data_IF_221615722648
#
_entry.id   IF_221615722648
#
_cell.length_a   1.000
_cell.length_b   1.000
_cell.length_c   1.000
_cell.angle_alpha   90.00
_cell.angle_beta   90.00
_cell.angle_gamma   90.00
#
_symmetry.space_group_name_H-M   'P 1'
#
loop_
_entity.id
_entity.type
_entity.pdbx_description
1 polymer ?
#
# COMPACT_ATOMS: atom_id res chain seq x y z
N UNK A 1 -8.44 8.60 -7.74
CA UNK A 1 -7.74 6.90 -7.64
C UNK A 1 -7.11 6.41 -9.34
N UNK A 2 -5.79 5.98 -9.48
CA UNK A 2 -5.89 5.57 -11.50
C UNK A 2 -6.87 4.15 -11.33
N UNK A 3 -7.53 4.66 -12.74
CA UNK A 3 -8.67 4.47 -13.58
C UNK A 3 -8.04 4.16 -14.97
N UNK A 4 -9.11 3.14 -15.76
CA UNK A 4 -8.82 3.07 -17.10
C UNK A 4 -8.01 1.73 -17.37
N UNK A 5 -7.24 2.31 -18.25
CA UNK A 5 -5.78 1.73 -19.40
C UNK A 5 -4.82 2.87 -18.80
N UNK A 6 -3.79 2.20 -18.89
CA UNK A 6 -2.87 3.17 -19.22
C UNK A 6 -2.07 3.69 -20.18
N UNK A 7 -1.85 5.18 -20.41
CA UNK A 7 -1.12 5.40 -21.53
C UNK A 7 0.18 5.08 -20.80
N UNK A 8 1.45 4.76 -22.40
CA UNK A 8 2.42 4.44 -21.42
C UNK A 8 3.66 5.94 -22.22
N UNK A 9 4.45 6.42 -21.86
CA UNK A 9 5.42 7.38 -22.09
C UNK A 9 6.51 7.59 -22.03
N UNK A 10 7.67 7.52 -22.63
CA UNK A 10 9.10 7.57 -22.56
C UNK A 10 9.60 8.58 -22.75
N UNK A 11 10.79 9.22 -22.13
CA UNK A 11 10.86 10.69 -22.44
C UNK A 11 10.90 11.57 -20.72
N UNK A 12 11.10 12.87 -21.14
CA UNK A 12 10.97 13.86 -19.94
C UNK A 12 9.57 13.79 -19.43
N UNK A 13 8.89 13.71 -18.44
CA UNK A 13 7.72 13.67 -17.63
C UNK A 13 7.54 14.88 -16.51
N UNK A 14 7.09 15.81 -17.03
CA UNK A 14 6.32 16.80 -15.97
C UNK A 14 5.40 16.58 -15.13
N UNK A 15 6.27 15.94 -13.65
CA UNK A 15 5.63 15.66 -12.32
C UNK A 15 5.52 16.85 -11.87
N UNK A 16 5.47 18.49 -11.97
CA UNK A 16 5.11 19.39 -11.93
C UNK A 16 3.12 19.78 -11.81
N UNK A 17 2.80 19.22 -12.55
CA UNK A 17 1.25 19.35 -12.72
C UNK A 17 0.85 18.11 -11.53
N UNK A 18 -0.07 19.21 -10.88
CA UNK A 18 -0.46 18.32 -9.55
C UNK A 18 -1.67 17.75 -9.93
N UNK A 19 -2.43 17.91 -10.96
CA UNK A 19 -3.36 16.48 -11.69
C UNK A 19 -2.85 15.39 -12.45
N UNK A 20 -0.79 15.23 -12.64
CA UNK A 20 -0.70 13.90 -12.74
C UNK A 20 -1.01 12.58 -12.09
N UNK A 21 -1.71 12.03 -12.81
CA UNK A 21 -1.91 10.58 -12.36
C UNK A 21 -1.39 9.58 -12.75
N UNK A 22 -0.31 9.15 -11.88
CA UNK A 22 1.02 8.11 -13.30
C UNK A 22 2.06 7.71 -12.22
N UNK A 23 2.20 6.25 -12.50
CA UNK A 23 3.52 5.97 -11.78
C UNK A 23 4.78 5.88 -12.42
N UNK A 24 5.64 6.86 -12.17
CA UNK A 24 7.21 7.39 -12.93
C UNK A 24 7.89 6.93 -12.33
N UNK A 25 9.08 6.72 -13.50
CA UNK A 25 10.09 6.13 -13.33
C UNK A 25 10.90 7.61 -13.65
N UNK A 26 11.99 7.40 -12.03
CA UNK A 26 12.83 8.37 -11.87
C UNK A 26 13.75 8.65 -11.11
N UNK A 27 14.80 9.10 -11.89
CA UNK A 27 16.15 9.75 -11.05
C UNK A 27 15.67 10.80 -10.05
N UNK A 28 15.52 10.19 -8.29
CA UNK A 28 15.43 11.05 -7.29
C UNK A 28 17.00 11.41 -6.80
N UNK A 29 16.89 12.39 -6.26
CA UNK A 29 18.24 13.03 -5.27
C UNK A 29 17.16 13.94 -4.08
N UNK A 30 17.57 12.90 -2.78
CA UNK A 30 17.11 13.88 -2.19
C UNK A 30 17.98 14.66 -1.27
N UNK A 31 17.40 15.54 -0.59
CA UNK A 31 18.39 16.67 0.25
C UNK A 31 19.07 15.89 1.27
N UNK A 32 20.28 16.46 1.81
CA UNK A 32 20.95 16.17 2.62
C UNK A 32 20.29 16.35 3.78
N UNK A 33 19.67 17.78 4.31
CA UNK A 33 18.91 18.38 5.65
C UNK A 33 17.84 17.37 6.10
N UNK A 34 17.03 16.61 5.58
CA UNK A 34 15.67 15.50 5.61
C UNK A 34 15.65 15.16 7.31
N UNK A 35 14.70 15.86 8.27
CA UNK A 35 14.64 15.21 9.42
C UNK A 35 13.59 14.16 9.43
N UNK A 36 13.02 13.80 8.12
CA UNK A 36 12.04 12.83 8.29
C UNK A 36 11.88 12.90 6.49
N UNK A 37 12.52 11.82 5.92
CA UNK A 37 12.74 11.57 4.75
C UNK A 37 11.28 10.75 4.11
N UNK A 38 10.68 10.86 2.69
CA UNK A 38 9.66 10.68 2.09
C UNK A 38 9.49 9.31 1.20
N UNK A 39 10.56 9.04 0.48
CA UNK A 39 10.12 7.97 -0.80
C UNK A 39 11.13 6.94 0.44
N UNK A 40 10.36 6.11 0.11
CA UNK A 40 11.10 4.68 0.32
C UNK A 40 11.59 3.97 -0.78
N UNK A 41 12.92 3.67 -0.60
CA UNK A 41 13.74 2.73 -1.80
C UNK A 41 14.12 1.20 -1.31
N UNK A 42 14.09 0.10 -2.03
CA UNK A 42 14.45 -0.99 -1.35
C UNK A 42 16.02 -1.38 -2.11
N UNK A 43 16.52 -1.44 -1.22
CA UNK A 43 18.41 -1.85 -1.05
C UNK A 43 18.72 -3.20 -0.38
N UNK A 44 19.27 -4.05 -1.29
CA UNK A 44 19.58 -5.09 -0.68
C UNK A 44 18.39 -6.07 0.14
N UNK A 45 17.51 -6.14 -0.64
CA UNK A 45 16.30 -6.30 -0.07
C UNK A 45 15.43 -5.81 1.50
N UNK A 46 15.83 -4.58 1.77
CA UNK A 46 15.37 -4.10 2.98
C UNK A 46 14.92 -2.52 2.37
N UNK A 47 13.60 -2.44 2.80
CA UNK A 47 13.12 -1.19 2.68
C UNK A 47 14.11 -0.06 3.54
N UNK A 48 14.13 0.67 2.96
CA UNK A 48 14.82 2.23 3.69
C UNK A 48 13.96 3.41 2.98
N UNK A 49 13.71 4.39 3.91
CA UNK A 49 13.50 5.50 3.76
C UNK A 49 14.55 6.49 4.24
N UNK A 50 15.49 7.62 2.88
CA UNK A 50 16.69 8.22 3.62
C UNK A 50 16.79 9.13 2.31
N UNK A 51 18.14 9.89 2.70
CA UNK A 51 18.70 10.93 1.95
C UNK A 51 19.51 9.83 1.12
N UNK A 52 20.26 10.54 -0.38
CA UNK A 52 20.92 10.40 -1.00
C UNK A 52 20.31 10.38 -2.57
N UNK A 53 20.91 9.35 -3.34
CA UNK A 53 20.42 8.99 -4.86
C UNK A 53 20.05 8.12 -5.82
N UNK A 54 19.22 7.54 -6.40
CA UNK A 54 19.05 6.39 -6.79
C UNK A 54 17.83 6.42 -7.70
N UNK A 55 17.32 6.01 -8.40
CA UNK A 55 16.61 5.38 -9.60
C UNK A 55 15.36 4.46 -8.88
N UNK A 56 14.33 4.99 -9.07
CA UNK A 56 13.12 4.35 -8.42
C UNK A 56 11.09 4.48 -9.33
N UNK A 57 10.50 3.99 -8.86
CA UNK A 57 9.48 4.04 -9.74
C UNK A 57 8.23 4.59 -8.21
N UNK A 58 7.53 5.34 -8.38
CA UNK A 58 6.54 6.32 -7.61
C UNK A 58 5.71 6.53 -7.92
N UNK A 59 4.50 6.68 -7.16
CA UNK A 59 3.10 7.67 -7.78
C UNK A 59 3.33 9.05 -7.81
N UNK A 60 2.45 9.60 -9.14
CA UNK A 60 2.78 11.07 -9.64
C UNK A 60 2.83 12.36 -7.96
N UNK A 61 1.79 11.73 -7.24
CA UNK A 61 1.33 12.54 -6.03
C UNK A 61 2.65 12.50 -4.89
N UNK A 62 3.10 11.08 -4.63
CA UNK A 62 4.36 11.41 -3.52
C UNK A 62 5.45 11.98 -4.46
N UNK A 63 6.12 12.24 -5.96
CA UNK A 63 6.58 12.91 -6.38
C UNK A 63 6.92 14.25 -6.45
N UNK A 64 5.50 14.60 -6.77
CA UNK A 64 4.91 15.90 -6.58
C UNK A 64 5.32 16.41 -5.23
N UNK A 65 4.83 15.94 -4.23
CA UNK A 65 4.80 16.21 -2.96
C UNK A 65 6.01 16.24 -2.36
N UNK A 66 7.30 15.66 -3.06
CA UNK A 66 8.28 15.28 -2.58
C UNK A 66 9.34 16.77 -3.44
N UNK A 67 8.78 16.98 -4.26
CA UNK A 67 9.48 18.45 -5.11
C UNK A 67 9.27 19.38 -3.82
N UNK A 68 7.92 19.86 -3.06
CA UNK A 68 8.07 20.81 -1.91
C UNK A 68 8.73 20.93 -0.74
N UNK A 69 9.72 19.49 -0.92
CA UNK A 69 10.32 18.94 0.41
C UNK A 69 11.81 18.99 -0.35
N UNK A 70 12.02 19.70 -1.50
CA UNK A 70 13.52 20.15 -1.79
C UNK A 70 14.20 18.83 -2.43
N UNK A 71 12.85 18.18 -2.62
CA UNK A 71 13.91 16.55 -3.71
C UNK A 71 14.23 17.07 -5.24
N UNK A 72 15.16 16.72 -5.94
CA UNK A 72 15.20 17.01 -7.36
C UNK A 72 15.05 15.49 -8.17
N UNK A 73 14.52 15.65 -9.20
CA UNK A 73 13.53 14.90 -10.02
C UNK A 73 13.83 14.59 -11.01
N UNK A 74 14.32 13.76 -11.82
CA UNK A 74 14.23 13.58 -13.08
C UNK A 74 13.47 12.31 -13.51
N UNK A 75 12.75 12.98 -13.91
CA UNK A 75 11.51 12.12 -14.23
C UNK A 75 11.15 11.46 -16.00
N UNK A 76 11.76 10.41 -16.48
CA UNK A 76 11.64 10.02 -17.37
C UNK A 76 10.72 8.45 -18.19
N UNK A 77 10.12 8.21 -17.54
CA UNK A 77 9.06 7.42 -17.99
C UNK A 77 7.93 7.41 -17.31
N UNK A 78 6.95 7.28 -18.10
CA UNK A 78 5.16 7.25 -17.12
C UNK A 78 4.35 5.93 -17.89
N UNK A 79 3.40 5.76 -16.61
CA UNK A 79 2.25 4.94 -16.89
C UNK A 79 0.99 5.88 -16.44
N UNK A 80 0.93 6.49 -17.36
CA UNK A 80 -0.14 7.66 -17.27
C UNK A 80 -2.24 7.33 -17.23
N UNK A 81 -2.68 7.55 -16.13
CA UNK A 81 -3.75 7.08 -15.88
C UNK A 81 -4.73 7.84 -15.67
N UNK A 82 -6.60 7.31 -16.07
CA UNK A 82 -7.48 8.76 -15.70
C UNK A 82 -7.53 8.52 -14.09
N UNK A 83 -7.77 9.86 -13.43
CA UNK A 83 -8.14 9.85 -12.37
C UNK A 83 -9.65 10.15 -11.75
N UNK A 84 -9.98 8.98 -10.93
CA UNK A 84 -11.35 9.43 -10.77
C UNK A 84 -11.34 9.20 -8.95
N UNK A 85 -12.46 9.37 -8.60
CA UNK A 85 -12.79 8.95 -6.92
C UNK A 85 -14.03 8.04 -6.68
N UNK A 86 -13.53 6.98 -6.67
CA UNK A 86 -14.63 5.71 -7.53
C UNK A 86 -14.76 5.26 -5.79
N UNK A 87 -14.10 5.38 -4.80
CA UNK A 87 -14.78 5.22 -3.44
C UNK A 87 -15.25 5.74 -2.64
N UNK A 88 -15.54 7.38 -3.13
CA UNK A 88 -16.04 8.23 -2.13
C UNK A 88 -17.45 8.07 -1.66
N UNK A 89 -18.39 7.65 -2.23
CA UNK A 89 -20.03 7.20 -1.97
C UNK A 89 -19.80 6.08 -0.76
N UNK A 90 -19.09 4.77 -1.20
CA UNK A 90 -18.85 4.32 -0.50
C UNK A 90 -18.27 4.16 0.51
N UNK A 91 -17.25 4.97 0.96
CA UNK A 91 -16.55 4.73 2.00
C UNK A 91 -17.27 5.78 3.27
N UNK A 92 -17.68 6.87 2.38
CA UNK A 92 -18.84 7.70 3.31
C UNK A 92 -19.87 6.66 3.74
N UNK A 93 -20.51 5.89 2.63
CA UNK A 93 -21.82 5.46 3.41
C UNK A 93 -21.18 4.39 4.79
N UNK A 94 -20.02 3.53 4.27
CA UNK A 94 -19.32 2.79 5.81
C UNK A 94 -19.51 3.32 6.62
N UNK A 95 -18.81 4.58 7.11
CA UNK A 95 -18.26 5.42 7.87
C UNK A 95 -19.40 6.04 8.72
N UNK A 96 -20.56 6.53 8.02
CA UNK A 96 -21.54 6.92 8.54
C UNK A 96 -22.52 5.62 9.28
N UNK A 97 -22.55 4.61 8.58
CA UNK A 97 -23.18 3.48 9.68
C UNK A 97 -22.53 3.38 10.55
N UNK A 98 -20.65 2.99 10.64
CA UNK A 98 -20.00 3.10 11.66
C UNK A 98 -20.21 4.16 12.72
N UNK A 99 -20.44 5.05 12.12
CA UNK A 99 -20.91 6.07 13.45
C UNK A 99 -22.44 5.79 14.52
N UNK A 100 -22.91 5.28 14.33
CA UNK A 100 -24.28 5.04 14.91
C UNK A 100 -24.27 3.66 15.82
N UNK A 101 -22.89 3.25 15.91
CA UNK A 101 -22.36 1.83 16.55
C UNK A 101 -21.28 2.66 17.81
N UNK A 102 -21.54 2.22 19.16
CA UNK A 102 -20.39 2.69 19.82
C UNK A 102 -18.80 1.75 19.52
N UNK A 103 -17.36 2.27 20.12
CA UNK A 103 -16.60 1.01 19.76
C UNK A 103 -16.27 -0.03 20.25
N UNK A 104 -17.32 -0.63 21.09
CA UNK A 104 -17.36 -1.57 21.96
C UNK A 104 -18.29 -2.66 20.95
N UNK A 105 -19.14 -2.34 19.99
CA UNK A 105 -19.80 -3.00 19.72
C UNK A 105 -19.31 -3.46 18.48
N UNK A 106 -19.57 -5.13 18.26
CA UNK A 106 -19.01 -5.74 16.92
C UNK A 106 -19.31 -4.89 15.78
N UNK A 107 -20.51 -4.08 15.11
CA UNK A 107 -21.38 -3.82 14.51
C UNK A 107 -19.80 -2.50 13.71
N UNK A 108 -19.37 -1.74 14.57
CA UNK A 108 -18.22 -0.77 14.45
C UNK A 108 -16.76 -1.59 14.16
N UNK A 109 -16.40 -2.68 14.53
CA UNK A 109 -15.86 -3.41 14.24
C UNK A 109 -15.85 -4.02 12.86
N UNK A 110 -16.94 -4.42 12.37
CA UNK A 110 -17.32 -5.12 11.07
C UNK A 110 -16.77 -3.69 9.87
N UNK A 111 -17.65 -2.61 10.15
CA UNK A 111 -17.63 -1.40 9.58
C UNK A 111 -16.12 -1.04 9.33
N UNK A 112 -15.31 -0.94 10.56
CA UNK A 112 -14.03 -0.62 10.55
C UNK A 112 -13.29 -1.48 9.33
N UNK A 113 -13.10 -2.97 9.50
CA UNK A 113 -12.63 -4.07 8.77
C UNK A 113 -12.96 -3.64 7.06
N UNK A 114 -14.23 -3.79 7.15
CA UNK A 114 -14.17 -3.50 5.60
C UNK A 114 -13.77 -2.27 5.17
N UNK A 115 -13.67 -1.19 5.94
CA UNK A 115 -13.17 0.15 5.25
C UNK A 115 -11.34 -0.50 4.88
N UNK A 116 -10.66 -0.58 6.14
CA UNK A 116 -9.55 -1.04 6.25
C UNK A 116 -9.00 -2.40 4.66
N UNK A 117 -9.77 -3.15 5.13
CA UNK A 117 -9.67 -4.63 3.83
C UNK A 117 -9.90 -4.08 2.45
N UNK A 118 -10.70 -2.90 2.05
CA UNK A 118 -11.09 -2.98 0.73
C UNK A 118 -9.94 -2.69 -0.18
N UNK A 119 -8.75 -1.69 0.42
CA UNK A 119 -7.78 -1.29 -0.40
C UNK A 119 -6.68 -2.45 -0.80
N UNK A 120 -7.01 -3.57 0.48
CA UNK A 120 -6.10 -4.90 0.56
C UNK A 120 -6.30 -5.20 -0.40
N UNK A 121 -7.63 -5.57 -0.34
CA UNK A 121 -8.37 -6.56 -2.32
C UNK A 121 -7.95 -6.11 -3.35
N UNK A 122 -7.55 -4.95 -3.74
CA UNK A 122 -6.95 -4.57 -4.47
C UNK A 122 -5.72 -4.47 -5.10
N UNK A 123 -4.16 -4.63 -3.68
CA UNK A 123 -3.31 -5.34 -3.49
C UNK A 123 -2.84 -6.46 -3.58
N UNK A 124 -3.90 -7.73 -4.11
CA UNK A 124 -3.85 -8.81 -3.49
C UNK A 124 -2.70 -9.71 -4.75
N UNK A 125 -2.01 -10.77 -4.60
CA UNK A 125 -1.14 -11.62 -4.74
C UNK A 125 -2.32 -12.63 -5.95
N UNK A 126 -1.62 -12.45 -7.27
CA UNK A 126 -2.74 -12.89 -8.53
C UNK A 126 -2.56 -14.20 -8.44
N UNK A 127 -1.44 -14.50 -7.95
CA UNK A 127 -0.99 -16.52 -8.01
C UNK A 127 -1.07 -16.45 -6.30
N UNK A 128 -2.31 -16.76 -6.32
CA UNK A 128 -2.49 -17.74 -4.86
C UNK A 128 -1.87 -19.01 -4.59
N UNK A 129 -1.09 -19.36 -3.42
CA UNK A 129 -0.58 -20.34 -3.10
C UNK A 129 -1.61 -21.27 -2.54
N UNK A 130 -1.46 -22.42 -2.72
CA UNK A 130 -2.49 -23.61 -1.89
C UNK A 130 -1.71 -24.30 -1.11
N UNK A 131 -2.17 -24.69 0.04
CA UNK A 131 -1.82 -25.74 1.17
C UNK A 131 -2.16 -27.00 0.92
N UNK A 132 -1.72 -27.88 0.68
CA UNK A 132 -2.60 -29.32 1.17
C UNK A 132 -1.58 -29.91 1.99
N UNK A 133 -2.31 -30.84 3.01
CA UNK A 133 -1.99 -32.09 3.70
C UNK A 133 -2.68 -33.26 3.27
N UNK A 134 -1.42 -34.29 2.82
CA UNK A 134 -1.61 -35.40 2.03
C UNK A 134 -1.30 -37.00 3.30
N UNK A 135 -1.41 -37.61 2.88
CA UNK A 135 -1.29 -39.05 3.25
C UNK A 135 -0.12 -39.50 2.50
N UNK A 136 1.30 -39.94 3.12
CA UNK A 136 2.33 -40.13 2.24
C UNK A 136 1.87 -41.43 1.24
N UNK A 137 1.14 -42.59 1.99
CA UNK A 137 0.84 -43.39 1.18
C UNK A 137 -0.18 -43.68 0.13
N UNK A 138 -0.28 -42.62 -0.02
CA UNK A 138 -2.11 -42.44 -0.96
C UNK A 138 -1.45 -41.75 -2.34
N UNK A 139 -0.96 -42.81 -3.27
CA UNK A 139 -0.64 -42.53 -4.71
C UNK A 139 -1.20 -41.21 -5.38
N UNK A 140 -2.80 -40.67 -4.92
CA UNK A 140 -3.69 -40.08 -6.04
C UNK A 140 -3.00 -38.77 -5.35
N UNK A 141 -2.52 -38.26 -4.85
CA UNK A 141 -2.21 -37.05 -3.85
C UNK A 141 -1.23 -36.14 -4.78
N UNK A 142 -0.37 -36.95 -5.76
CA UNK A 142 0.68 -35.69 -6.73
C UNK A 142 -0.52 -35.90 -7.89
N UNK A 143 -0.89 -35.14 -8.04
CA UNK A 143 -1.87 -34.16 -9.38
C UNK A 143 -0.65 -34.28 -10.73
N UNK A 144 -0.54 -34.83 -11.66
CA UNK A 144 0.46 -34.36 -12.59
C UNK A 144 -0.03 -33.14 -13.16
N UNK A 145 1.27 -32.33 -13.12
CA UNK A 145 1.09 -30.69 -13.45
C UNK A 145 1.18 -29.66 -12.39
N UNK A 146 1.69 -29.83 -11.73
CA UNK A 146 1.24 -28.78 -10.29
C UNK A 146 3.25 -28.51 -9.67
N UNK A 147 3.04 -27.40 -10.03
CA UNK A 147 4.34 -26.81 -9.79
C UNK A 147 4.18 -26.43 -7.85
N UNK A 148 5.36 -27.98 -7.43
CA UNK A 148 5.42 -27.46 -5.94
C UNK A 148 6.42 -26.63 -5.74
N UNK A 149 6.31 -25.36 -4.54
CA UNK A 149 7.06 -24.20 -4.14
C UNK A 149 8.16 -24.87 -2.84
N UNK A 150 7.31 -25.91 -2.09
CA UNK A 150 7.54 -26.45 -1.10
C UNK A 150 6.74 -27.78 -0.58
N UNK A 151 7.84 -28.73 0.05
CA UNK A 151 6.97 -30.15 0.78
C UNK A 151 8.11 -29.89 2.27
N UNK A 152 6.91 -30.03 3.15
CA UNK A 152 6.99 -30.16 4.31
C UNK A 152 6.74 -31.69 4.84
N UNK A 153 7.64 -32.77 5.47
CA UNK A 153 7.12 -33.81 6.27
C UNK A 153 6.65 -33.07 7.21
N UNK A 154 5.18 -33.63 7.98
CA UNK A 154 4.78 -33.15 8.85
C UNK A 154 5.43 -34.58 9.85
N UNK A 155 4.86 -35.62 9.46
CA UNK A 155 5.26 -37.30 10.42
C UNK A 155 5.78 -38.21 9.01
N UNK A 156 5.75 -39.22 9.93
CA UNK A 156 5.99 -40.45 8.63
C UNK A 156 5.04 -40.68 7.48
N UNK A 157 3.77 -40.52 8.27
CA UNK A 157 2.33 -40.58 7.08
C UNK A 157 2.25 -39.40 6.48
N UNK A 158 2.53 -38.07 6.90
CA UNK A 158 1.76 -36.75 6.44
C UNK A 158 2.94 -35.77 6.08
N UNK A 159 2.42 -35.84 4.85
CA UNK A 159 3.30 -34.66 3.91
C UNK A 159 2.45 -33.13 4.11
N UNK A 160 3.05 -31.85 4.27
CA UNK A 160 2.40 -30.44 3.77
C UNK A 160 3.20 -30.33 2.61
N UNK A 161 2.28 -29.97 1.63
CA UNK A 161 2.70 -29.64 0.01
C UNK A 161 2.07 -28.12 -0.29
N UNK A 162 2.94 -27.54 -0.80
CA UNK A 162 2.62 -26.09 -1.27
C UNK A 162 2.85 -25.98 -2.45
N UNK A 163 1.93 -25.40 -3.38
CA UNK A 163 1.91 -25.22 -4.71
C UNK A 163 1.15 -24.30 -5.60
N UNK A 164 1.48 -23.77 -6.39
CA UNK A 164 0.76 -22.71 -7.23
C UNK A 164 -0.42 -22.86 -7.60
N UNK A 165 -2.11 -22.81 -7.35
CA UNK A 165 -2.73 -22.96 -7.65
C UNK A 165 -3.11 -23.37 -9.64
N UNK A 166 -2.89 -24.15 -10.31
CA UNK A 166 -3.17 -23.95 -11.55
C UNK A 166 -4.24 -23.90 -12.72
N UNK A 167 -5.66 -23.10 -11.77
CA UNK A 167 -6.51 -22.26 -11.90
C UNK A 167 -6.14 -21.06 -12.42
N UNK A 168 -5.02 -20.28 -11.67
CA UNK A 168 -4.63 -19.06 -11.40
C UNK A 168 -3.34 -18.55 -12.94
N UNK A 169 -2.96 -19.97 -13.33
CA UNK A 169 -2.08 -19.64 -14.57
C UNK A 169 -2.94 -19.60 -16.01
N UNK A 170 -3.99 -20.03 -16.36
CA UNK A 170 -4.86 -19.64 -17.09
C UNK A 170 -5.72 -18.33 -16.85
N UNK A 171 -4.88 -17.26 -16.61
CA UNK A 171 -5.35 -15.67 -16.39
C UNK A 171 -5.51 -15.84 -18.36
N UNK A 172 -6.53 -16.25 -18.76
CA UNK A 172 -6.86 -15.95 -20.07
C UNK A 172 -7.63 -14.41 -20.01
N UNK A 173 -6.96 -13.57 -20.31
CA UNK A 173 -7.21 -11.93 -20.56
C UNK A 173 -8.20 -12.07 -21.37
N UNK A 174 -8.88 -12.55 -22.40
CA UNK A 174 -10.26 -13.04 -23.17
C UNK A 174 -11.12 -13.56 -22.79
N UNK A 175 -11.18 -14.58 -21.15
CA UNK A 175 -12.08 -14.50 -20.18
C UNK A 175 -12.37 -13.76 -19.21
N UNK A 176 -13.85 -13.01 -19.52
CA UNK A 176 -14.26 -11.69 -18.21
C UNK A 176 -15.04 -12.39 -17.42
N UNK A 177 -14.71 -14.07 -17.24
CA UNK A 177 -14.99 -14.52 -15.65
C UNK A 177 -14.15 -15.14 -15.15
N UNK A 178 -12.61 -14.52 -15.45
CA UNK A 178 -11.75 -14.67 -14.66
C UNK A 178 -10.90 -13.46 -14.36
N UNK A 179 -11.42 -11.99 -13.60
CA UNK A 179 -11.49 -11.48 -13.58
C UNK A 179 -11.48 -11.21 -11.90
N UNK A 180 -9.57 -10.75 -11.42
CA UNK A 180 -9.22 -11.37 -10.05
C UNK A 180 -9.98 -10.03 -9.39
N UNK A 181 -10.34 -9.20 -9.87
CA UNK A 181 -10.83 -7.93 -9.03
C UNK A 181 -9.87 -6.96 -8.25
N UNK A 182 -8.55 -7.30 -8.83
CA UNK A 182 -7.97 -6.58 -8.27
C UNK A 182 -6.89 -5.09 -9.14
N UNK A 183 -6.85 -4.38 -8.56
CA UNK A 183 -6.34 -3.01 -8.88
C UNK A 183 -4.46 -2.79 -8.32
N UNK A 184 -3.79 -3.47 -9.09
CA UNK A 184 -2.14 -2.81 -8.09
C UNK A 184 -2.14 -1.14 -8.39
N UNK A 185 -2.53 -0.39 -9.03
CA UNK A 185 -2.67 1.07 -9.54
C UNK A 185 -3.72 1.60 -8.30
N UNK A 186 -4.73 1.28 -7.95
CA UNK A 186 -5.13 1.89 -7.01
C UNK A 186 -4.51 0.82 -5.29
N UNK A 187 -3.93 -0.08 -5.13
CA UNK A 187 -3.81 -0.15 -3.78
C UNK A 187 -2.63 0.08 -3.96
N UNK A 188 -1.15 0.88 -4.89
CA UNK A 188 -0.57 1.65 -5.09
C UNK A 188 -0.34 3.25 -4.37
N UNK A 189 -1.74 3.51 -5.22
CA UNK A 189 -1.99 5.30 -5.03
C UNK A 189 -2.32 5.03 -3.41
N UNK A 190 -3.41 4.34 -3.40
CA UNK A 190 -3.98 4.29 -1.55
C UNK A 190 -2.99 4.30 -0.59
N UNK A 191 -1.98 3.20 -0.95
CA UNK A 191 -0.63 3.87 0.14
C UNK A 191 -0.10 5.21 -0.18
N UNK A 192 0.32 5.35 -1.03
CA UNK A 192 0.75 6.53 -1.26
C UNK A 192 0.49 7.88 -1.11
N UNK A 193 -1.10 8.02 -0.80
CA UNK A 193 -1.65 9.15 -0.36
C UNK A 193 -1.45 8.89 1.54
N UNK A 194 -1.68 7.87 1.85
CA UNK A 194 -1.25 7.37 3.45
C UNK A 194 -0.54 7.83 3.25
N UNK A 195 0.78 7.78 3.04
CA UNK A 195 2.44 7.77 3.16
C UNK A 195 2.25 9.04 3.53
N UNK A 196 1.59 10.49 1.96
CA UNK A 196 1.63 11.71 1.85
C UNK A 196 0.94 12.42 3.59
N UNK A 197 0.10 11.56 4.07
CA UNK A 197 -0.82 12.35 4.98
C UNK A 197 -0.30 11.93 5.88
N UNK A 198 0.52 11.02 6.37
CA UNK A 198 1.01 10.79 7.64
C UNK A 198 2.14 11.53 8.00
N UNK A 199 3.15 12.00 6.62
CA UNK A 199 4.31 12.22 6.67
C UNK A 199 4.11 13.78 7.25
N UNK A 200 3.38 14.50 6.65
CA UNK A 200 2.70 15.85 7.36
C UNK A 200 2.85 16.09 8.85
N UNK A 201 2.25 15.21 9.43
CA UNK A 201 2.52 14.83 10.77
C UNK A 201 3.83 14.53 11.52
N UNK A 202 4.31 14.12 10.80
CA UNK A 202 5.76 13.73 11.08
C UNK A 202 6.95 14.72 10.83
N UNK A 203 6.51 15.51 9.91
CA UNK A 203 7.42 16.66 9.76
C UNK A 203 6.98 18.08 11.00
N UNK A 204 5.95 18.19 11.26
CA UNK A 204 5.10 18.93 12.41
C UNK A 204 5.86 18.69 13.71
N UNK A 205 5.98 17.01 13.52
CA UNK A 205 6.55 16.73 15.23
C UNK A 205 7.35 17.07 15.08
N UNK A 206 8.89 16.32 14.05
CA UNK A 206 10.44 16.95 13.22
C UNK A 206 10.74 17.75 14.12
N UNK A 207 9.58 18.93 13.32
CA UNK A 207 9.86 20.52 13.63
C UNK A 207 10.24 20.94 14.69
N UNK A 208 9.10 20.49 15.44
CA UNK A 208 8.96 21.02 17.28
C UNK A 208 10.34 19.90 17.99
N UNK A 209 10.80 19.02 16.96
CA UNK A 209 11.95 18.12 18.23
C UNK A 209 11.22 17.01 18.91
N UNK A 210 9.83 16.94 18.51
CA UNK A 210 8.97 15.79 19.76
C UNK A 210 8.81 14.34 18.87
N UNK A 211 9.10 14.14 17.67
CA UNK A 211 8.83 12.93 17.08
C UNK A 211 9.96 12.04 17.64
N UNK A 212 9.26 10.93 18.12
CA UNK A 212 10.16 9.78 18.29
C UNK A 212 10.16 8.59 17.72
N UNK A 213 9.01 8.01 17.22
CA UNK A 213 8.95 7.06 16.58
C UNK A 213 7.49 7.11 15.54
N UNK A 214 7.69 6.40 14.26
CA UNK A 214 6.14 6.08 13.16
C UNK A 214 6.05 4.87 12.99
N UNK A 215 4.80 4.73 12.72
CA UNK A 215 4.11 3.86 12.00
C UNK A 215 3.25 3.87 11.05
N UNK A 216 2.74 3.07 10.37
CA UNK A 216 1.85 3.08 9.08
C UNK A 216 0.86 4.27 9.37
N UNK A 217 -0.11 4.45 10.44
CA UNK A 217 -0.84 5.59 10.70
C UNK A 217 -0.92 6.00 12.09
N UNK A 218 0.35 5.58 12.39
CA UNK A 218 0.10 6.86 13.64
C UNK A 218 1.90 7.33 14.04
N UNK A 219 1.94 8.58 14.59
CA UNK A 219 3.23 8.89 15.55
C UNK A 219 3.11 8.77 17.05
N UNK A 220 4.50 8.44 17.35
CA UNK A 220 4.68 8.53 18.73
C UNK A 220 5.46 9.83 19.37
N UNK A 221 4.71 10.87 19.89
CA UNK A 221 5.98 11.90 20.30
C UNK A 221 5.95 12.08 21.65
N UNK A 222 7.24 13.00 22.07
CA UNK A 222 7.73 13.04 23.38
C UNK A 222 6.63 14.38 24.02
N UNK A 223 5.55 15.13 22.99
CA UNK A 223 5.06 15.75 23.65
C UNK A 223 3.43 16.32 22.98
N UNK A 224 2.45 16.28 23.02
CA UNK A 224 1.25 16.71 22.04
C UNK A 224 1.60 17.20 21.03
N UNK A 225 0.96 16.93 20.20
CA UNK A 225 0.96 17.84 18.98
C UNK A 225 0.24 19.40 19.01
N UNK A 226 -0.06 20.07 17.86
CA UNK A 226 -1.10 21.26 18.36
C UNK A 226 -2.59 21.00 17.63
N UNK A 227 -3.25 21.05 18.78
CA UNK A 227 -4.84 21.29 18.64
C UNK A 227 -5.31 21.11 17.35
N UNK A 228 -4.88 21.99 16.67
CA UNK A 228 -5.48 21.74 15.17
C UNK A 228 -4.96 20.47 14.13
N UNK A 229 -4.05 20.02 14.54
CA UNK A 229 -3.97 18.72 13.98
C UNK A 229 -4.22 17.56 14.25
N UNK A 230 -5.08 18.04 15.13
CA UNK A 230 -5.65 16.48 16.28
C UNK A 230 -7.31 16.74 15.72
N UNK A 231 -7.67 15.62 15.61
CA UNK A 231 -9.26 15.30 15.30
C UNK A 231 -9.83 13.90 15.59
N UNK A 232 -11.17 13.59 15.50
CA UNK A 232 -12.06 12.16 15.64
C UNK A 232 -12.84 12.01 14.77
N UNK A 233 -12.34 12.74 13.47
CA UNK A 233 -12.91 12.54 11.87
C UNK A 233 -12.37 11.29 11.31
N UNK A 234 -12.71 11.18 9.94
CA UNK A 234 -12.25 10.85 8.91
C UNK A 234 -10.84 11.19 8.62
N UNK A 235 -10.05 9.92 8.48
CA UNK A 235 -8.89 10.93 8.06
C UNK A 235 -7.82 11.49 8.77
N UNK A 236 -8.78 12.22 10.29
CA UNK A 236 -8.16 12.85 11.37
C UNK A 236 -6.91 12.30 12.24
N UNK A 237 -6.01 12.74 12.85
CA UNK A 237 -5.16 11.94 13.75
C UNK A 237 -5.67 12.13 15.08
N UNK A 238 -6.09 10.95 16.10
CA UNK A 238 -6.60 11.12 17.13
C UNK A 238 -5.51 10.74 18.12
N UNK A 239 -5.42 12.13 19.42
CA UNK A 239 -4.21 12.10 20.37
C UNK A 239 -4.85 11.12 21.09
N UNK A 240 -3.68 10.18 21.63
CA UNK A 240 -3.71 9.21 22.76
C UNK A 240 -2.48 8.98 23.91
N UNK A 241 -3.01 9.16 24.97
CA UNK A 241 -1.71 9.20 25.93
C UNK A 241 -1.92 7.79 26.20
N UNK A 242 -0.20 7.15 26.19
CA UNK A 242 -0.03 6.35 26.99
C UNK A 242 0.55 6.45 28.48
N UNK A 243 -0.06 6.05 29.51
CA UNK A 243 0.74 5.83 30.98
C UNK A 243 1.73 4.62 30.11
N UNK A 244 3.22 4.98 30.87
CA UNK A 244 4.27 3.56 30.61
C UNK A 244 3.92 3.35 32.04
#
# INVERSE_FOLDING_TARGET
MPTGVYQHVVGPIDITNPNLIAFVKAKITAPENLKVPLLPVRINGKMITGAGTWDGMYFSKELHYALSLGYKIEAYEAYIFEGRLVFNEFIENIYNERLKFPKSDPMNYICKLIMNSTYGRFGMAPILTDVKVFNRNDEHNYMDGTEFLDITNINENLVMVTSNTVENINLDIKNPNNNLQISLPIAIATTSYARICIHEYKQAAAEQGILLYSDTDSIRCSAPLPDELLGNGLGQLNWKVFLL
#
